data_IF_451071618464
#
_entry.id   IF_451071618464
#
_cell.length_a   1.000
_cell.length_b   1.000
_cell.length_c   1.000
_cell.angle_alpha   90.00
_cell.angle_beta   90.00
_cell.angle_gamma   90.00
#
_symmetry.space_group_name_H-M   'P 1'
#
loop_
_entity.id
_entity.type
_entity.pdbx_description
1 polymer ?
#
# COMPACT_ATOMS: atom_id res chain seq x y z
N UNK A 1 -6.17 3.28 -5.53
CA UNK A 1 -5.60 2.66 -6.84
C UNK A 1 -4.30 3.29 -6.78
N UNK A 2 -3.25 2.67 -6.38
CA UNK A 2 -2.07 2.98 -6.52
C UNK A 2 -1.53 2.44 -8.05
N UNK A 3 -1.51 3.74 -9.52
CA UNK A 3 -0.79 3.18 -10.34
C UNK A 3 0.49 3.99 -10.15
N UNK A 4 1.60 3.08 -10.41
CA UNK A 4 3.18 3.93 -10.47
C UNK A 4 3.41 3.85 -12.04
N UNK A 5 3.65 5.19 -12.74
CA UNK A 5 4.00 5.47 -13.65
C UNK A 5 5.15 6.09 -13.95
N UNK A 6 6.29 5.70 -14.66
CA UNK A 6 7.52 6.33 -14.70
C UNK A 6 7.56 6.35 -16.52
N UNK A 7 8.31 7.53 -16.49
CA UNK A 7 8.64 7.97 -18.60
C UNK A 7 10.32 7.66 -18.51
N UNK A 8 10.32 6.98 -19.95
CA UNK A 8 11.56 7.42 -19.90
C UNK A 8 11.45 7.31 -21.72
N UNK A 9 11.52 8.34 -22.56
CA UNK A 9 11.87 8.30 -23.93
C UNK A 9 10.49 8.12 -24.62
N UNK A 10 9.54 8.40 -24.02
CA UNK A 10 8.10 7.79 -24.99
C UNK A 10 7.62 6.15 -24.28
N UNK A 11 8.50 5.58 -23.29
CA UNK A 11 7.76 4.21 -23.29
C UNK A 11 7.33 4.54 -21.84
N UNK A 12 5.85 3.76 -21.58
CA UNK A 12 5.39 3.87 -20.16
C UNK A 12 5.51 2.58 -19.83
N UNK A 13 5.66 2.06 -18.55
CA UNK A 13 5.18 0.77 -17.68
C UNK A 13 4.00 1.21 -16.94
N UNK A 14 3.46 -0.24 -16.18
CA UNK A 14 2.75 0.49 -14.95
C UNK A 14 3.04 -1.16 -14.52
N UNK A 15 2.70 -1.27 -13.43
CA UNK A 15 3.01 -2.63 -12.30
C UNK A 15 1.75 -2.63 -11.30
N UNK A 16 1.36 -3.73 -10.37
CA UNK A 16 0.44 -3.52 -9.83
C UNK A 16 -0.80 -2.66 -10.38
N UNK A 17 -1.69 -2.28 -9.60
CA UNK A 17 -3.47 -1.06 -10.20
C UNK A 17 -4.15 -1.93 -10.52
N UNK A 18 -4.05 -3.25 -10.79
CA UNK A 18 -5.19 -3.98 -11.79
C UNK A 18 -6.67 -4.43 -11.03
N UNK A 19 -6.39 -3.64 -9.99
CA UNK A 19 -7.78 -3.76 -8.46
C UNK A 19 -7.36 -4.93 -7.49
N UNK A 20 -7.91 -5.24 -6.38
CA UNK A 20 -7.93 -5.94 -5.41
C UNK A 20 -7.90 -7.17 -5.77
N UNK A 21 -8.87 -8.11 -6.46
CA UNK A 21 -9.04 -8.96 -7.08
C UNK A 21 -7.60 -9.78 -7.63
N UNK A 22 -6.73 -8.59 -8.32
CA UNK A 22 -5.49 -8.86 -8.93
C UNK A 22 -4.19 -8.78 -8.57
N UNK A 23 -4.01 -8.58 -7.24
CA UNK A 23 -3.23 -8.97 -6.44
C UNK A 23 -2.47 -6.77 -6.03
N UNK A 24 -3.45 -5.99 -5.64
CA UNK A 24 -3.21 -4.54 -5.29
C UNK A 24 -2.98 -4.77 -3.95
N UNK A 25 -2.31 -5.61 -3.29
CA UNK A 25 -2.04 -6.65 -2.10
C UNK A 25 -1.23 -5.29 -1.31
N UNK A 26 -0.10 -4.00 -1.64
CA UNK A 26 0.14 -2.87 -1.11
C UNK A 26 -1.07 -1.81 -1.02
N UNK A 27 -2.21 -2.14 -1.44
CA UNK A 27 -3.26 -1.07 -1.41
C UNK A 27 -3.89 -0.68 0.02
N UNK A 28 -4.57 0.13 0.39
CA UNK A 28 -5.32 0.53 1.81
C UNK A 28 -6.25 -1.05 1.54
N UNK A 29 -6.95 -1.28 0.54
CA UNK A 29 -7.96 -2.25 0.48
C UNK A 29 -7.16 -3.69 0.84
N UNK A 30 -5.73 -3.95 0.21
CA UNK A 30 -4.98 -5.12 0.51
C UNK A 30 -4.71 -5.31 2.33
N UNK A 31 -4.25 -4.08 2.44
CA UNK A 31 -4.12 -4.18 3.82
C UNK A 31 -5.13 -4.46 4.68
N UNK A 32 -6.26 -3.73 4.63
CA UNK A 32 -7.26 -3.84 5.31
C UNK A 32 -8.05 -5.19 5.20
N UNK A 33 -7.90 -6.35 3.79
CA UNK A 33 -8.78 -7.10 3.55
C UNK A 33 -7.73 -8.11 4.29
N UNK A 34 -6.59 -8.28 4.29
CA UNK A 34 -5.27 -9.09 4.91
C UNK A 34 -5.74 -8.88 6.54
N UNK A 35 -5.92 -8.06 6.83
CA UNK A 35 -6.47 -7.89 8.11
C UNK A 35 -7.74 -8.37 8.61
N UNK A 36 -8.73 -8.23 7.60
CA UNK A 36 -10.01 -8.72 8.25
C UNK A 36 -9.91 -10.54 7.92
N UNK A 37 -9.13 -10.77 7.35
CA UNK A 37 -8.60 -12.34 6.99
C UNK A 37 -7.53 -13.12 8.30
N UNK A 38 -6.96 -12.26 8.94
CA UNK A 38 -6.24 -12.24 9.70
C UNK A 38 -7.27 -12.71 11.08
N UNK A 39 -8.54 -11.37 11.66
CA UNK A 39 -9.24 -11.52 12.36
C UNK A 39 -9.87 -13.36 12.28
N UNK A 40 -10.36 -13.44 10.66
CA UNK A 40 -11.31 -14.86 10.71
C UNK A 40 -10.05 -15.74 11.09
N UNK A 41 -9.23 -15.58 10.75
CA UNK A 41 -8.57 -16.87 10.91
C UNK A 41 -8.03 -17.16 12.51
N UNK A 42 -7.62 -16.08 13.51
CA UNK A 42 -7.89 -16.17 14.68
C UNK A 42 -9.20 -16.21 15.56
N UNK A 43 -9.82 -15.62 15.20
CA UNK A 43 -11.37 -16.57 15.46
C UNK A 43 -11.50 -18.04 15.64
N UNK A 44 -11.30 -18.58 13.97
CA UNK A 44 -11.37 -20.24 13.67
C UNK A 44 -10.33 -21.07 14.29
N UNK A 45 -9.13 -19.95 15.03
CA UNK A 45 -7.95 -21.13 15.75
C UNK A 45 -7.51 -21.35 14.92
N UNK A 46 -7.15 -20.94 13.33
CA UNK A 46 -6.48 -21.21 12.42
C UNK A 46 -5.25 -20.03 11.99
N UNK A 47 -5.25 -19.22 12.96
CA UNK A 47 -4.16 -18.09 12.79
C UNK A 47 -3.62 -17.60 13.77
N UNK A 48 -2.60 -17.09 14.56
CA UNK A 48 -2.23 -16.88 15.93
C UNK A 48 -3.25 -15.67 16.19
N UNK A 49 -3.12 -15.84 17.53
CA UNK A 49 -3.77 -14.34 18.23
C UNK A 49 -3.66 -13.09 17.80
N UNK A 50 -4.50 -12.13 17.86
CA UNK A 50 -3.86 -10.69 17.54
C UNK A 50 -5.10 -9.61 18.29
N UNK A 51 -4.53 -8.99 18.17
CA UNK A 51 -5.36 -7.86 19.07
C UNK A 51 -6.13 -6.88 18.23
N UNK A 52 -6.04 -7.32 16.43
CA UNK A 52 -6.94 -6.81 14.88
C UNK A 52 -8.04 -7.37 15.77
N UNK A 53 -8.39 -8.24 16.15
CA UNK A 53 -10.21 -8.87 16.43
C UNK A 53 -10.57 -8.12 17.25
N UNK A 54 -10.43 -7.45 18.16
CA UNK A 54 -10.65 -6.62 19.19
C UNK A 54 -10.58 -5.29 18.45
N UNK A 55 -9.51 -4.84 18.38
CA UNK A 55 -9.89 -3.38 17.70
C UNK A 55 -10.75 -3.14 16.06
N UNK A 56 -10.78 -4.02 15.19
CA UNK A 56 -11.53 -4.35 14.59
C UNK A 56 -13.23 -4.29 14.89
N UNK A 57 -13.14 -4.94 15.35
CA UNK A 57 -14.93 -5.40 15.83
C UNK A 57 -15.47 -4.21 16.63
N UNK A 58 -14.36 -3.38 17.59
CA UNK A 58 -14.59 -1.87 18.05
C UNK A 58 -15.07 -0.73 17.37
N UNK A 59 -13.88 -0.69 16.00
CA UNK A 59 -14.22 0.17 15.01
C UNK A 59 -15.38 -0.30 14.00
N UNK A 60 -15.75 -1.29 13.91
CA UNK A 60 -16.92 -1.59 13.09
C UNK A 60 -18.04 -1.53 14.36
N UNK A 61 -18.04 -1.38 15.23
CA UNK A 61 -19.14 -1.52 16.42
C UNK A 61 -20.05 -2.94 16.21
N UNK A 62 -19.40 -3.93 15.95
CA UNK A 62 -19.75 -4.81 15.79
C UNK A 62 -19.14 -5.83 17.22
N UNK A 63 -20.04 -7.32 17.59
CA UNK A 63 -20.06 -7.66 18.50
C UNK A 63 -19.58 -9.37 19.08
N UNK A 64 -19.52 -9.69 17.14
CA UNK A 64 -18.47 -10.88 17.39
C UNK A 64 -18.05 -11.12 15.82
N UNK A 65 -16.68 -11.82 15.77
CA UNK A 65 -16.38 -11.74 14.41
C UNK A 65 -17.44 -12.42 13.27
N UNK A 66 -18.22 -13.45 13.72
CA UNK A 66 -19.37 -13.90 12.81
C UNK A 66 -20.02 -12.62 12.48
N UNK A 67 -20.43 -11.77 13.11
CA UNK A 67 -20.90 -10.31 12.00
C UNK A 67 -20.05 -9.67 10.80
N UNK A 68 -18.79 -9.84 11.19
CA UNK A 68 -18.00 -9.27 10.05
C UNK A 68 -18.06 -10.12 8.37
N UNK A 69 -18.81 -11.19 8.38
CA UNK A 69 -19.36 -11.92 6.89
C UNK A 69 -20.85 -11.18 6.58
N UNK A 70 -21.15 -10.33 7.88
CA UNK A 70 -22.46 -10.03 7.06
C UNK A 70 -22.07 -8.54 6.59
N UNK A 71 -21.38 -7.63 7.20
CA UNK A 71 -20.88 -6.31 6.99
C UNK A 71 -19.89 -6.02 5.93
N UNK A 72 -19.20 -7.20 5.32
CA UNK A 72 -18.60 -7.75 4.26
C UNK A 72 -19.12 -7.67 3.18
N UNK A 73 -19.85 -8.21 3.37
CA UNK A 73 -20.82 -8.55 1.89
C UNK A 73 -21.97 -7.45 1.85
N UNK A 74 -22.56 -6.34 3.12
CA UNK A 74 -23.41 -5.74 2.94
C UNK A 74 -23.12 -4.15 2.19
N UNK A 75 -21.82 -4.22 2.15
CA UNK A 75 -21.31 -2.93 1.00
C UNK A 75 -19.91 -2.97 0.14
N UNK A 76 -20.09 -2.85 -1.02
CA UNK A 76 -19.17 -3.92 -1.66
C UNK A 76 -17.89 -2.74 -1.70
N UNK A 77 -17.94 -1.78 -1.05
CA UNK A 77 -17.15 -0.56 -1.06
C UNK A 77 -15.75 -0.68 -0.97
N UNK A 78 -14.93 -0.61 -2.01
CA UNK A 78 -13.33 -0.95 -1.34
C UNK A 78 -12.92 0.06 -0.51
N UNK A 79 -13.59 1.77 -0.34
CA UNK A 79 -13.17 2.11 0.62
C UNK A 79 -13.42 2.14 1.81
N UNK A 80 -14.36 1.59 1.72
CA UNK A 80 -15.16 0.92 3.10
C UNK A 80 -13.90 0.64 3.77
N UNK A 81 -13.55 -1.00 2.81
CA UNK A 81 -12.91 -1.71 3.69
C UNK A 81 -11.42 -1.14 3.78
N UNK A 82 -10.83 0.02 3.06
CA UNK A 82 -9.57 0.49 3.40
C UNK A 82 -9.66 1.41 4.20
N UNK A 83 -10.43 2.02 4.36
CA UNK A 83 -10.86 2.96 6.39
C UNK A 83 -10.39 2.07 7.51
N UNK A 84 -10.32 0.84 7.31
CA UNK A 84 -9.92 0.11 8.57
C UNK A 84 -8.40 0.09 8.27
N UNK A 85 -7.16 0.71 7.76
CA UNK A 85 -5.79 0.71 7.77
C UNK A 85 -5.01 1.52 8.95
N UNK A 86 -6.18 2.46 9.46
CA UNK A 86 -5.65 3.35 10.72
C UNK A 86 -5.26 2.52 11.99
N UNK A 87 -6.37 1.16 11.84
CA UNK A 87 -6.77 0.05 12.98
C UNK A 87 -5.55 -0.52 12.93
N UNK A 88 -5.31 -1.29 11.92
CA UNK A 88 -4.08 -2.17 11.44
C UNK A 88 -2.62 -1.51 12.15
N UNK A 89 -2.47 0.02 11.35
CA UNK A 89 -1.42 0.86 11.70
C UNK A 89 -1.38 0.76 13.42
N UNK A 90 -2.64 1.28 14.08
CA UNK A 90 -2.52 1.34 16.15
C UNK A 90 -1.89 0.22 16.24
N UNK A 91 -2.18 -0.84 16.24
CA UNK A 91 -2.40 -2.44 16.03
C UNK A 91 -0.56 -2.89 15.86
N UNK A 92 -0.15 -2.67 15.03
CA UNK A 92 1.37 -3.00 14.91
C UNK A 92 2.41 -1.78 15.63
N UNK A 93 1.73 -0.35 15.69
CA UNK A 93 2.25 0.35 16.82
C UNK A 93 2.27 0.15 18.36
N UNK A 94 1.58 -0.75 18.60
CA UNK A 94 1.02 -1.31 20.09
C UNK A 94 1.71 -2.29 20.29
N UNK A 95 2.44 -2.96 19.20
CA UNK A 95 3.24 -4.53 19.46
C UNK A 95 2.56 -5.74 18.52
N UNK A 96 1.50 -5.47 18.02
CA UNK A 96 1.23 -6.95 17.60
C UNK A 96 1.80 -7.16 16.35
N UNK A 97 2.00 -8.59 16.30
CA UNK A 97 3.11 -9.09 15.25
C UNK A 97 2.39 -9.35 13.75
N UNK A 98 1.01 -9.78 13.98
CA UNK A 98 -0.10 -9.99 12.70
C UNK A 98 0.30 -9.00 11.79
N UNK A 99 -0.29 -7.50 12.70
CA UNK A 99 -0.69 -6.41 11.53
C UNK A 99 0.79 -5.90 11.53
N UNK A 100 1.76 -5.90 12.17
CA UNK A 100 3.13 -5.50 11.88
C UNK A 100 3.68 -6.26 10.52
N UNK A 101 3.64 -7.43 10.29
CA UNK A 101 3.54 -8.66 9.26
C UNK A 101 3.04 -8.17 8.32
N UNK A 102 1.35 -7.94 8.49
CA UNK A 102 0.51 -7.37 7.14
C UNK A 102 0.78 -6.30 6.58
N UNK A 103 1.91 -5.04 7.11
CA UNK A 103 2.29 -3.57 7.06
C UNK A 103 3.62 -4.40 5.95
N UNK A 104 4.16 -5.36 6.49
CA UNK A 104 5.70 -5.40 6.11
C UNK A 104 5.41 -5.93 4.61
N UNK A 105 4.38 -6.90 4.68
CA UNK A 105 3.78 -7.16 3.25
C UNK A 105 3.49 -6.46 2.47
N UNK A 106 2.63 -6.02 2.91
CA UNK A 106 2.11 -4.67 1.96
C UNK A 106 3.30 -3.59 1.35
N UNK A 107 4.45 -3.55 2.07
CA UNK A 107 5.78 -2.64 2.01
C UNK A 107 6.07 -3.67 0.87
N UNK A 108 6.33 -4.72 0.97
CA UNK A 108 7.49 -5.81 0.06
C UNK A 108 6.40 -5.95 -1.25
N UNK A 109 5.43 -5.74 -1.52
CA UNK A 109 4.33 -5.84 -2.51
C UNK A 109 4.53 -4.38 -3.39
N UNK A 110 4.27 -3.60 -2.54
CA UNK A 110 5.14 -1.90 -3.23
C UNK A 110 6.61 -1.99 -3.54
N UNK A 111 7.20 -2.52 -3.17
CA UNK A 111 8.96 -2.13 -3.60
C UNK A 111 8.78 -3.26 -4.72
N UNK A 112 8.22 -4.37 -5.11
CA UNK A 112 8.00 -5.30 -5.61
C UNK A 112 7.27 -4.91 -7.13
N UNK A 113 7.22 -3.35 -7.18
CA UNK A 113 5.86 -3.14 -8.24
C UNK A 113 6.55 -2.39 -8.35
N UNK A 114 7.65 -1.32 -7.94
CA UNK A 114 8.31 -0.28 -8.27
C UNK A 114 9.24 -1.28 -8.92
N UNK A 115 10.12 -2.13 -8.60
CA UNK A 115 11.28 -2.97 -9.38
C UNK A 115 10.93 -3.37 -10.34
N UNK A 116 9.94 -3.87 -10.63
CA UNK A 116 8.99 -4.17 -12.04
C UNK A 116 9.25 -3.34 -13.18
N UNK A 117 8.45 -2.27 -12.62
CA UNK A 117 8.67 -1.08 -13.51
C UNK A 117 10.25 -0.69 -13.99
N UNK A 118 11.02 -0.44 -12.70
CA UNK A 118 12.42 -0.21 -13.14
C UNK A 118 13.27 -0.66 -13.85
N UNK A 119 12.94 -2.22 -13.67
CA UNK A 119 13.28 -3.06 -14.68
C UNK A 119 12.89 -3.12 -16.55
N UNK A 120 12.00 -2.77 -16.20
CA UNK A 120 10.63 -3.15 -17.54
C UNK A 120 11.35 -2.08 -18.74
N UNK A 121 11.67 -0.40 -17.69
CA UNK A 121 12.15 0.66 -18.68
C UNK A 121 13.70 0.80 -18.53
N UNK A 122 14.28 -0.13 -17.99
CA UNK A 122 15.81 0.19 -17.46
C UNK A 122 16.13 1.41 -16.72
N UNK A 123 15.30 1.37 -16.26
CA UNK A 123 15.92 3.35 -15.29
C UNK A 123 17.10 2.78 -14.68
N UNK A 124 18.34 2.02 -13.80
CA UNK A 124 18.61 1.86 -13.19
C UNK A 124 19.87 1.45 -14.11
N UNK A 125 20.14 1.63 -15.18
CA UNK A 125 21.09 1.15 -16.31
C UNK A 125 21.87 -0.05 -16.67
N UNK A 126 22.40 -0.20 -17.52
CA UNK A 126 23.01 -1.76 -17.24
C UNK A 126 23.79 -2.47 -16.14
N UNK A 127 24.59 -1.40 -15.27
CA UNK A 127 25.07 -1.30 -14.18
C UNK A 127 24.84 -1.44 -12.80
N UNK A 128 23.28 -1.29 -13.65
CA UNK A 128 22.54 -0.57 -11.91
C UNK A 128 22.67 0.25 -11.24
N UNK A 129 23.84 1.35 -11.42
CA UNK A 129 23.73 2.60 -10.49
C UNK A 129 23.45 3.82 -11.20
N UNK A 130 22.77 3.53 -12.43
CA UNK A 130 22.43 4.98 -13.01
C UNK A 130 20.67 5.55 -12.20
N UNK A 131 20.92 6.98 -12.32
CA UNK A 131 20.35 7.75 -11.41
C UNK A 131 18.89 7.88 -11.92
N UNK A 132 18.07 7.59 -11.54
CA UNK A 132 16.32 7.99 -11.97
C UNK A 132 15.71 8.57 -10.64
N UNK A 133 14.67 9.53 -11.22
CA UNK A 133 13.43 10.18 -9.83
C UNK A 133 12.65 8.75 -9.58
N UNK A 134 12.29 8.74 -8.62
CA UNK A 134 11.25 8.00 -7.98
C UNK A 134 10.14 9.03 -6.85
N UNK A 135 9.02 8.68 -7.48
CA UNK A 135 7.43 9.39 -7.08
C UNK A 135 6.56 8.69 -6.01
N UNK A 136 6.38 8.77 -4.78
CA UNK A 136 5.67 8.10 -4.37
C UNK A 136 4.49 8.81 -4.24
N UNK A 137 3.16 8.58 -4.09
CA UNK A 137 2.02 8.94 -4.02
C UNK A 137 0.37 8.42 -3.66
N UNK A 138 0.01 8.72 -2.82
CA UNK A 138 -1.39 7.87 -2.35
C UNK A 138 -1.07 7.83 -0.42
N UNK A 139 -2.61 7.64 -0.02
CA UNK A 139 -2.73 7.72 1.43
C UNK A 139 -2.02 6.82 2.22
N UNK A 140 -1.66 5.93 1.79
CA UNK A 140 -1.02 4.58 2.50
C UNK A 140 0.02 5.15 2.72
N UNK A 141 1.00 5.97 1.90
CA UNK A 141 2.41 6.53 1.90
C UNK A 141 2.65 7.64 2.54
N UNK A 142 1.60 8.20 3.19
CA UNK A 142 1.87 9.76 3.86
C UNK A 142 2.49 9.38 4.93
N UNK A 143 3.76 10.29 5.34
CA UNK A 143 5.03 10.54 6.29
C UNK A 143 4.09 10.17 8.05
N UNK A 144 3.09 10.85 8.09
CA UNK A 144 2.59 11.42 9.39
C UNK A 144 1.90 10.57 9.80
N UNK A 145 2.49 9.37 10.06
CA UNK A 145 1.94 8.11 10.77
C UNK A 145 3.34 7.73 11.54
N UNK A 146 3.39 7.05 13.30
CA UNK A 146 4.26 6.31 13.43
C UNK A 146 4.83 5.02 12.89
N UNK A 147 4.03 4.41 12.42
CA UNK A 147 4.36 3.60 11.40
C UNK A 147 4.19 3.78 9.70
N UNK A 148 5.63 3.68 9.61
CA UNK A 148 5.29 4.51 7.73
C UNK A 148 5.66 3.71 6.74
N UNK A 149 5.08 3.44 6.30
CA UNK A 149 4.68 2.50 5.02
C UNK A 149 5.24 2.80 4.23
N UNK A 150 5.74 4.19 3.49
CA UNK A 150 6.23 5.05 2.74
C UNK A 150 7.85 5.22 2.97
N UNK A 151 8.17 5.38 3.94
CA UNK A 151 9.02 5.55 4.45
C UNK A 151 10.20 3.63 4.60
N UNK A 152 9.28 2.84 5.16
CA UNK A 152 9.57 1.08 4.62
C UNK A 152 10.04 0.90 2.81
N UNK A 153 8.94 1.36 2.02
CA UNK A 153 9.00 1.30 1.29
C UNK A 153 10.61 1.92 0.70
N UNK A 154 11.27 3.05 0.91
CA UNK A 154 12.04 3.69 0.37
C UNK A 154 13.25 2.93 0.97
N UNK A 155 13.05 2.52 2.01
CA UNK A 155 14.35 2.07 2.60
C UNK A 155 14.39 0.45 1.91
N UNK A 156 13.83 -0.01 1.48
CA UNK A 156 13.86 -1.05 0.28
C UNK A 156 14.21 -0.98 -0.61
N UNK A 157 13.66 0.02 -1.30
CA UNK A 157 14.55 1.07 -2.87
C UNK A 157 15.40 0.69 -3.01
N UNK A 158 16.18 2.09 -1.85
CA UNK A 158 17.07 2.88 -1.88
C UNK A 158 18.38 1.64 -1.74
N UNK A 159 18.41 0.36 -0.69
CA UNK A 159 19.00 -0.97 -0.84
C UNK A 159 19.49 -1.60 -2.23
N UNK A 160 18.15 -1.88 -2.93
CA UNK A 160 18.30 -2.34 -4.55
C UNK A 160 18.82 -1.35 -5.55
N UNK A 161 18.72 -0.15 -5.72
CA UNK A 161 18.57 0.68 -6.49
C UNK A 161 19.04 1.81 -5.49
N UNK A 162 20.60 1.74 -5.62
CA UNK A 162 21.28 2.89 -5.09
C UNK A 162 21.16 4.29 -5.54
N UNK A 163 21.04 4.27 -7.07
CA UNK A 163 20.89 5.50 -7.55
C UNK A 163 19.90 6.43 -7.62
N UNK A 164 18.66 5.34 -6.96
CA UNK A 164 17.18 6.07 -6.87
C UNK A 164 17.07 7.08 -6.05
N UNK A 165 16.34 8.53 -6.72
CA UNK A 165 15.78 9.51 -6.16
C UNK A 165 14.75 9.89 -5.82
N UNK A 166 14.48 9.60 -4.90
CA UNK A 166 13.52 9.74 -3.76
C UNK A 166 12.82 11.66 -4.07
N UNK A 167 11.53 11.47 -4.56
CA UNK A 167 10.55 12.61 -5.02
C UNK A 167 9.35 12.74 -4.24
N UNK A 168 9.28 13.36 -3.16
CA UNK A 168 7.59 13.78 -2.52
C UNK A 168 7.34 14.57 -3.15
N UNK A 169 5.72 14.98 -3.44
CA UNK A 169 5.42 15.88 -4.49
C UNK A 169 4.88 17.01 -3.29
N UNK A 170 5.73 18.28 -3.70
CA UNK A 170 4.85 19.75 -3.28
C UNK A 170 3.35 19.90 -3.29
N UNK A 171 2.96 19.17 -4.41
CA UNK A 171 1.67 19.66 -4.68
C UNK A 171 0.94 18.22 -4.98
N UNK A 172 -0.77 18.30 -4.79
CA UNK A 172 -1.95 17.20 -4.42
C UNK A 172 -1.60 16.76 -6.35
N UNK A 173 -1.77 15.67 -6.96
CA UNK A 173 -1.72 15.02 -7.82
C UNK A 173 -2.55 15.77 -8.37
N UNK A 174 -3.83 16.31 -8.03
CA UNK A 174 -4.81 16.91 -9.29
C UNK A 174 -3.88 18.05 -9.65
N UNK A 175 -3.54 18.93 -8.69
CA UNK A 175 -2.69 19.87 -9.53
C UNK A 175 -1.70 19.16 -10.99
N UNK A 176 -1.04 18.23 -10.77
CA UNK A 176 -0.67 17.80 -11.64
C UNK A 176 -1.31 17.56 -13.03
N UNK A 177 -2.72 16.73 -12.78
CA UNK A 177 -3.23 16.39 -13.42
C UNK A 177 -3.94 17.89 -14.13
N UNK A 178 -4.39 18.99 -13.62
CA UNK A 178 -5.01 20.54 -14.25
C UNK A 178 -3.56 21.03 -14.99
N UNK A 179 -2.41 21.03 -14.13
CA UNK A 179 -1.02 21.65 -15.21
C UNK A 179 -0.78 20.61 -16.34
N UNK A 180 -1.44 19.39 -16.88
CA UNK A 180 -1.09 18.60 -17.93
C UNK A 180 -2.35 18.88 -18.71
N UNK A 181 -3.65 19.34 -18.31
CA UNK A 181 -4.45 19.66 -19.23
C UNK A 181 -4.04 20.75 -19.73
N UNK A 182 -3.68 21.79 -18.62
CA UNK A 182 -3.26 23.37 -19.42
C UNK A 182 -2.15 23.53 -20.70
N UNK A 183 -1.29 22.56 -20.28
CA UNK A 183 -0.56 22.59 -21.47
C UNK A 183 -0.98 21.84 -22.49
N UNK A 184 -2.34 21.34 -23.04
CA UNK A 184 -3.05 21.26 -24.07
C UNK A 184 -3.77 21.76 -24.46
N UNK A 185 -4.26 23.53 -24.31
CA UNK A 185 -4.59 24.42 -24.27
C UNK A 185 -3.30 25.17 -25.29
#
# INVERSE_FOLDING_TARGET
NHCLWIYRRWEKSSAAGAGPILGDWGSGYGIAAQALTAVIRDHDGRGPHTTLTRSILQALNLSSPDELIGWTYADPSWARIAALVPVVVCCAEAGDEVATNILLDAVQALASSVKAVVQRLGLSGEDGQSSFPLVLVGGVLEPNKRWNIGKEVMNCISNEFPGVRLIWPKVEPAIGAALLAWNFL
#
